data_IF_123392359303
#
_entry.id   IF_123392359303
#
_cell.length_a   1.000
_cell.length_b   1.000
_cell.length_c   1.000
_cell.angle_alpha   90.00
_cell.angle_beta   90.00
_cell.angle_gamma   90.00
#
_symmetry.space_group_name_H-M   'P 1'
#
loop_
_entity.id
_entity.type
_entity.pdbx_description
1 polymer ?
#
# COMPACT_ATOMS: atom_id res chain seq x y z
N UNK A 1 -21.01 -7.66 18.04
CA UNK A 1 -19.41 -6.95 17.64
C UNK A 1 -18.52 -8.64 17.80
N UNK A 2 -17.58 -8.12 16.54
CA UNK A 2 -16.92 -9.65 16.05
C UNK A 2 -15.61 -8.87 16.67
N UNK A 3 -14.95 -9.52 17.43
CA UNK A 3 -13.42 -9.57 17.65
C UNK A 3 -12.64 -11.06 17.61
N UNK A 4 -11.49 -10.79 17.21
CA UNK A 4 -10.32 -11.88 16.94
C UNK A 4 -9.09 -12.34 18.70
N UNK A 5 -8.97 -13.38 19.06
CA UNK A 5 -8.35 -14.04 20.03
C UNK A 5 -7.91 -15.01 19.47
N UNK A 6 -6.00 -14.50 19.45
CA UNK A 6 -5.05 -14.84 18.70
C UNK A 6 -4.37 -15.82 20.01
N UNK A 7 -3.91 -16.85 20.31
CA UNK A 7 -3.30 -17.55 21.15
C UNK A 7 -2.33 -18.48 20.79
N UNK A 8 -1.05 -18.82 21.33
CA UNK A 8 -0.64 -20.22 21.35
C UNK A 8 -0.78 -21.04 21.94
N UNK A 9 -1.62 -21.21 23.10
CA UNK A 9 -1.91 -21.96 23.86
C UNK A 9 -3.56 -22.54 23.74
N UNK A 10 -3.88 -23.76 23.72
CA UNK A 10 -5.19 -23.65 23.75
C UNK A 10 -6.02 -23.56 24.98
N UNK A 11 -5.00 -24.20 26.26
CA UNK A 11 -5.85 -24.10 27.24
C UNK A 11 -6.06 -23.28 27.63
N UNK A 12 -4.92 -21.50 27.55
CA UNK A 12 -5.81 -20.26 27.92
C UNK A 12 -6.37 -20.13 27.45
N UNK A 13 -6.37 -20.12 25.90
CA UNK A 13 -7.79 -19.80 24.62
C UNK A 13 -8.93 -20.06 25.89
N UNK A 14 -9.23 -21.56 26.21
CA UNK A 14 -10.65 -21.92 26.36
C UNK A 14 -10.45 -21.47 27.93
N UNK A 15 -9.40 -20.81 28.93
CA UNK A 15 -9.82 -20.23 29.86
C UNK A 15 -10.15 -18.95 29.60
N UNK A 16 -9.60 -17.97 28.53
CA UNK A 16 -10.36 -17.00 28.23
C UNK A 16 -11.78 -16.96 27.54
N UNK A 17 -12.02 -17.77 26.98
CA UNK A 17 -12.87 -17.89 25.83
C UNK A 17 -14.12 -18.39 27.60
N UNK A 18 -13.97 -18.83 28.06
CA UNK A 18 -14.84 -19.49 29.87
C UNK A 18 -14.74 -18.18 30.42
N UNK A 19 -13.92 -17.62 30.61
CA UNK A 19 -13.76 -15.86 31.51
C UNK A 19 -14.72 -15.39 30.91
N UNK A 20 -14.39 -15.03 29.31
CA UNK A 20 -15.10 -14.12 28.66
C UNK A 20 -16.79 -14.36 28.80
N UNK A 21 -17.27 -15.56 28.51
CA UNK A 21 -18.44 -15.91 28.35
C UNK A 21 -19.17 -15.69 29.73
N UNK A 22 -18.75 -15.66 31.30
CA UNK A 22 -19.26 -14.98 32.82
C UNK A 22 -19.93 -13.76 32.53
N UNK A 23 -19.13 -12.73 31.72
CA UNK A 23 -19.52 -11.22 31.79
C UNK A 23 -19.89 -10.80 30.27
N UNK A 24 -19.92 -11.56 29.43
CA UNK A 24 -20.50 -11.59 28.12
C UNK A 24 -21.08 -12.55 27.24
N UNK A 25 -22.38 -12.40 26.71
CA UNK A 25 -22.98 -13.23 25.56
C UNK A 25 -22.50 -13.31 24.72
N UNK A 26 -21.35 -14.45 24.74
CA UNK A 26 -19.87 -14.60 23.71
C UNK A 26 -20.69 -15.99 22.43
N UNK A 27 -20.43 -15.96 21.61
CA UNK A 27 -20.60 -17.35 20.34
C UNK A 27 -19.19 -17.69 19.51
N UNK A 28 -18.51 -18.55 20.27
CA UNK A 28 -17.54 -18.88 19.18
C UNK A 28 -17.71 -19.09 17.82
N UNK A 29 -17.25 -18.57 17.06
CA UNK A 29 -17.83 -18.92 15.65
C UNK A 29 -16.73 -19.53 14.65
N UNK A 30 -15.30 -20.27 15.45
CA UNK A 30 -13.94 -20.79 14.96
C UNK A 30 -13.57 -20.18 14.07
N UNK A 31 -12.81 -21.04 13.21
CA UNK A 31 -11.55 -20.28 12.12
C UNK A 31 -12.59 -18.96 11.38
N UNK A 32 -11.32 -17.71 11.68
CA UNK A 32 -11.63 -16.48 10.59
C UNK A 32 -12.16 -17.25 9.39
N UNK A 33 -13.21 -16.41 8.92
CA UNK A 33 -13.81 -17.02 7.55
C UNK A 33 -13.55 -15.26 6.97
N UNK A 34 -14.32 -14.34 7.91
CA UNK A 34 -14.47 -12.93 6.99
C UNK A 34 -14.22 -11.76 8.35
N UNK A 35 -13.59 -10.69 7.65
CA UNK A 35 -13.72 -9.77 8.68
C UNK A 35 -13.82 -8.67 7.58
N UNK A 36 -14.71 -7.63 8.06
CA UNK A 36 -14.93 -5.94 7.58
C UNK A 36 -14.52 -6.46 6.12
N UNK A 37 -15.46 -7.46 5.46
CA UNK A 37 -15.34 -7.41 3.90
C UNK A 37 -14.26 -8.50 3.08
N UNK A 38 -13.03 -8.22 4.11
CA UNK A 38 -12.27 -9.85 3.57
C UNK A 38 -12.51 -11.04 4.00
N UNK A 39 -12.04 -11.90 3.09
CA UNK A 39 -12.49 -12.89 3.08
C UNK A 39 -11.00 -13.75 3.75
N UNK A 40 -10.91 -15.01 4.43
CA UNK A 40 -9.53 -15.11 5.32
C UNK A 40 -10.08 -16.84 4.99
N UNK A 41 -9.19 -17.05 4.03
CA UNK A 41 -8.11 -18.50 4.37
C UNK A 41 -7.61 -19.31 4.53
N UNK A 42 -7.77 -20.18 5.73
CA UNK A 42 -6.52 -20.68 6.53
C UNK A 42 -6.17 -22.47 5.91
N UNK A 43 -5.37 -22.74 5.83
CA UNK A 43 -4.72 -23.94 5.67
C UNK A 43 -3.51 -24.38 6.43
N UNK A 44 -4.09 -25.33 7.65
CA UNK A 44 -3.23 -25.87 8.42
C UNK A 44 -1.93 -26.78 8.27
N UNK A 45 -2.71 -27.89 7.18
CA UNK A 45 -1.46 -28.57 6.50
C UNK A 45 -0.31 -27.89 5.74
N UNK A 46 -0.72 -26.43 4.96
CA UNK A 46 0.34 -25.79 4.89
C UNK A 46 0.84 -25.08 4.69
N UNK A 47 0.37 -25.03 6.47
CA UNK A 47 0.80 -23.44 7.09
C UNK A 47 1.04 -22.03 6.44
N UNK A 48 -0.05 -21.29 5.54
CA UNK A 48 -0.41 -20.43 4.90
C UNK A 48 -1.89 -20.37 5.91
N UNK A 49 -1.99 -18.06 5.55
CA UNK A 49 -3.02 -17.84 5.44
C UNK A 49 -3.30 -16.76 4.15
N UNK A 50 -4.21 -16.60 3.86
CA UNK A 50 -4.33 -16.08 2.33
C UNK A 50 -5.92 -15.14 2.68
N UNK A 51 -5.41 -14.14 2.63
CA UNK A 51 -6.71 -13.00 2.45
C UNK A 51 -7.24 -12.24 0.87
N UNK A 52 -8.21 -12.30 1.16
CA UNK A 52 -8.36 -11.74 -0.62
C UNK A 52 -9.86 -11.09 -0.35
N UNK A 53 -10.65 -10.15 -1.38
CA UNK A 53 -12.04 -9.23 -0.99
C UNK A 53 -12.39 -9.52 -2.33
N UNK A 54 -12.38 -10.90 -2.83
CA UNK A 54 -13.54 -11.20 -3.78
C UNK A 54 -14.91 -10.68 -4.13
N UNK A 55 -15.93 -11.09 -2.90
CA UNK A 55 -16.58 -10.67 -2.40
C UNK A 55 -17.35 -9.25 -2.40
N UNK A 56 -16.14 -8.73 -2.02
CA UNK A 56 -16.83 -7.11 -2.14
C UNK A 56 -16.28 -6.77 -4.04
N UNK A 57 -15.17 -7.33 -4.31
CA UNK A 57 -15.12 -7.00 -5.80
C UNK A 57 -16.22 -6.74 -6.58
N UNK A 58 -17.19 -8.25 -6.42
CA UNK A 58 -18.56 -8.69 -7.25
C UNK A 58 -19.29 -7.52 -7.11
N UNK A 59 -19.58 -7.51 -5.85
CA UNK A 59 -20.64 -5.92 -5.35
C UNK A 59 -20.43 -4.62 -5.61
N UNK A 60 -19.21 -4.20 -5.97
CA UNK A 60 -18.45 -3.02 -6.48
C UNK A 60 -19.33 -3.14 -7.84
N UNK A 61 -18.63 -4.48 -8.63
CA UNK A 61 -19.30 -4.72 -10.46
C UNK A 61 -20.01 -4.52 -10.13
N UNK A 62 -21.13 -5.08 -9.16
CA UNK A 62 -22.62 -5.71 -9.87
C UNK A 62 -22.98 -3.38 -9.14
N UNK A 63 -22.34 -3.02 -8.09
CA UNK A 63 -23.32 -1.58 -7.99
C UNK A 63 -22.77 -0.98 -9.32
N UNK A 64 -21.72 -0.69 -9.86
CA UNK A 64 -21.16 0.31 -10.83
C UNK A 64 -22.31 -0.11 -12.42
N UNK A 65 -22.80 -1.82 -12.20
CA UNK A 65 -23.16 -2.15 -13.57
C UNK A 65 -21.94 -2.70 -14.79
N UNK A 66 -21.28 -2.91 -13.57
CA UNK A 66 -19.79 -3.81 -14.60
C UNK A 66 -19.63 -5.50 -14.34
N UNK A 67 -21.08 -5.86 -14.04
CA UNK A 67 -20.29 -8.12 -13.81
C UNK A 67 -20.12 -8.46 -15.36
N UNK A 68 -20.74 -8.17 -16.41
CA UNK A 68 -20.45 -8.11 -17.75
C UNK A 68 -19.59 -7.28 -18.52
N UNK A 69 -18.44 -6.62 -17.76
CA UNK A 69 -17.46 -5.94 -18.43
C UNK A 69 -16.44 -7.08 -19.18
N UNK A 70 -16.03 -6.88 -20.57
CA UNK A 70 -15.10 -7.76 -20.47
C UNK A 70 -13.34 -7.19 -20.55
N UNK A 71 -12.73 -7.81 -19.38
CA UNK A 71 -11.42 -8.20 -18.74
C UNK A 71 -10.35 -7.08 -19.23
N UNK A 72 -9.43 -6.67 -18.42
CA UNK A 72 -8.21 -6.17 -18.88
C UNK A 72 -7.27 -6.30 -17.98
N UNK A 73 -5.71 -6.56 -18.39
CA UNK A 73 -4.73 -6.87 -18.09
C UNK A 73 -3.99 -5.97 -17.17
N UNK A 74 -4.25 -4.60 -17.18
CA UNK A 74 -3.71 -3.82 -16.88
C UNK A 74 -4.58 -2.32 -16.00
N UNK A 75 -4.02 -2.05 -14.71
CA UNK A 75 -5.36 -1.48 -13.95
C UNK A 75 -5.55 0.29 -14.68
N UNK A 76 -4.50 0.81 -15.37
CA UNK A 76 -4.25 2.06 -15.85
C UNK A 76 -3.49 1.62 -17.50
N UNK A 77 -4.26 2.87 -18.03
CA UNK A 77 -2.78 2.70 -19.51
C UNK A 77 -1.85 3.58 -19.43
N UNK A 78 -0.64 3.30 -19.95
CA UNK A 78 0.42 3.79 -19.94
C UNK A 78 0.37 5.73 -20.26
N UNK A 79 -0.41 5.60 -21.34
CA UNK A 79 -0.31 6.80 -22.40
C UNK A 79 -1.90 7.35 -22.48
N UNK A 80 -2.65 7.41 -21.10
CA UNK A 80 -3.77 8.50 -21.48
C UNK A 80 -3.55 9.99 -20.49
N UNK A 81 -3.40 10.64 -21.03
CA UNK A 81 -3.21 12.23 -21.16
C UNK A 81 -3.84 12.71 -20.16
N UNK A 82 -4.24 11.64 -18.75
CA UNK A 82 -5.64 12.00 -18.07
C UNK A 82 -5.08 13.51 -17.09
N UNK A 83 -4.18 13.84 -17.75
CA UNK A 83 -3.34 15.39 -16.95
C UNK A 83 -3.38 16.36 -18.23
N UNK A 84 -4.22 16.01 -19.34
CA UNK A 84 -4.37 16.94 -20.73
C UNK A 84 -5.62 17.11 -20.71
N UNK A 85 -6.66 16.55 -19.52
CA UNK A 85 -7.91 17.07 -20.20
C UNK A 85 -8.35 18.34 -19.38
N UNK A 86 -7.94 19.45 -20.11
CA UNK A 86 -8.63 20.72 -20.14
C UNK A 86 -9.24 20.72 -21.78
N UNK A 87 -10.78 20.54 -21.44
CA UNK A 87 -12.24 20.82 -21.96
C UNK A 87 -13.01 19.72 -22.22
N UNK A 88 -13.68 19.43 -21.43
CA UNK A 88 -15.25 19.20 -21.65
C UNK A 88 -16.08 19.24 -20.35
N UNK A 89 -16.58 20.29 -19.70
CA UNK A 89 -17.36 20.02 -18.59
C UNK A 89 -18.44 19.09 -19.44
N UNK A 90 -18.49 18.02 -18.34
CA UNK A 90 -19.46 16.87 -18.03
C UNK A 90 -20.73 16.97 -17.33
N UNK A 91 -21.93 17.75 -17.96
CA UNK A 91 -23.17 17.54 -17.10
C UNK A 91 -23.53 16.63 -16.35
N UNK A 92 -22.72 15.20 -16.97
CA UNK A 92 -23.09 13.88 -16.25
C UNK A 92 -22.14 13.72 -14.98
N UNK A 93 -23.59 13.76 -13.87
CA UNK A 93 -23.29 13.50 -12.62
C UNK A 93 -22.78 11.66 -12.42
N UNK A 94 -21.67 11.24 -12.97
CA UNK A 94 -21.19 10.36 -12.42
C UNK A 94 -20.98 9.78 -10.90
N UNK A 95 -21.34 8.67 -9.67
CA UNK A 95 -20.81 8.74 -8.87
C UNK A 95 -19.33 8.03 -8.60
N UNK A 96 -18.68 8.94 -9.09
CA UNK A 96 -17.16 8.93 -9.11
C UNK A 96 -16.60 8.82 -7.97
N UNK A 97 -16.89 9.75 -7.22
CA UNK A 97 -16.31 9.99 -5.25
C UNK A 97 -16.72 8.30 -4.73
N UNK A 98 -17.86 7.78 -5.06
CA UNK A 98 -18.70 6.31 -4.63
C UNK A 98 -17.03 5.37 -4.73
N UNK A 99 -17.08 5.47 -6.34
CA UNK A 99 -15.92 4.31 -7.05
C UNK A 99 -14.88 4.39 -6.71
N UNK A 100 -14.47 5.56 -6.69
CA UNK A 100 -12.78 5.69 -6.15
C UNK A 100 -12.37 5.54 -4.60
N UNK A 101 -13.64 5.71 -3.62
CA UNK A 101 -13.53 5.29 -1.90
C UNK A 101 -13.84 4.11 -2.01
N UNK A 102 -14.53 2.87 -2.64
CA UNK A 102 -14.80 1.95 -2.88
C UNK A 102 -13.14 1.06 -3.35
N UNK A 103 -13.21 1.52 -4.50
CA UNK A 103 -11.36 1.34 -4.91
C UNK A 103 -10.39 1.40 -3.85
N UNK A 104 -10.41 2.81 -3.10
CA UNK A 104 -9.37 2.90 -1.99
C UNK A 104 -8.97 1.65 -1.28
N UNK A 105 -10.72 1.20 -0.71
CA UNK A 105 -10.41 0.35 -0.11
C UNK A 105 -9.56 -1.10 -0.27
N UNK A 106 -10.38 -1.26 -1.37
CA UNK A 106 -9.61 -2.60 -2.08
C UNK A 106 -7.74 -1.95 -2.26
N UNK A 107 -7.25 -0.96 -2.56
CA UNK A 107 -6.10 -0.68 -2.82
C UNK A 107 -5.26 -0.46 -1.37
N UNK A 108 -5.67 -0.05 -0.14
CA UNK A 108 -5.23 -0.38 0.94
C UNK A 108 -5.14 -2.08 1.38
N UNK A 109 -6.21 -2.36 1.78
CA UNK A 109 -6.65 -4.07 2.09
C UNK A 109 -5.98 -5.16 1.69
N UNK A 110 -5.68 -5.24 0.43
CA UNK A 110 -5.58 -6.52 -0.28
C UNK A 110 -5.01 -6.15 -2.06
N UNK A 111 -4.85 -5.37 -2.18
CA UNK A 111 -4.86 -5.19 -4.02
C UNK A 111 -3.82 -4.26 -4.00
N UNK A 112 -2.49 -3.83 -3.61
CA UNK A 112 -1.40 -3.69 -3.70
C UNK A 112 -1.38 -2.98 -5.29
N UNK A 113 -1.71 -3.65 -6.46
CA UNK A 113 -1.61 -3.72 -7.68
C UNK A 113 -2.47 -2.25 -8.01
N UNK A 114 -3.29 -2.66 -7.48
CA UNK A 114 -4.39 -0.45 -7.91
C UNK A 114 -3.65 -0.10 -7.00
N UNK A 115 -2.62 0.26 -6.35
CA UNK A 115 -2.65 1.27 -5.56
C UNK A 115 -2.16 2.67 -6.06
N UNK A 116 -1.66 2.57 -7.12
CA UNK A 116 -1.18 3.80 -8.34
C UNK A 116 -2.12 4.14 -9.29
N UNK A 117 -3.07 3.21 -9.65
CA UNK A 117 -4.05 3.82 -10.20
C UNK A 117 -5.00 4.48 -9.83
N UNK A 118 -5.41 3.88 -8.37
CA UNK A 118 -6.35 4.60 -6.89
C UNK A 118 -5.24 5.98 -6.58
N UNK A 119 -4.63 6.21 -6.73
CA UNK A 119 -3.91 7.39 -6.26
C UNK A 119 -4.03 8.27 -7.11
N UNK A 120 -3.64 8.02 -8.53
CA UNK A 120 -3.93 8.66 -9.64
C UNK A 120 -5.22 9.30 -10.05
N UNK A 121 -6.14 8.25 -9.66
CA UNK A 121 -7.51 8.94 -10.05
C UNK A 121 -8.55 9.61 -9.17
N UNK A 122 -7.67 9.82 -7.56
CA UNK A 122 -7.93 10.22 -6.29
C UNK A 122 -7.78 12.15 -6.57
N UNK A 123 -6.96 12.11 -7.15
CA UNK A 123 -6.20 13.28 -7.68
C UNK A 123 -8.21 14.25 -8.08
N UNK A 124 -8.33 13.41 -8.73
CA UNK A 124 -10.13 14.13 -9.60
C UNK A 124 -11.24 14.16 -9.02
N UNK A 125 -10.87 13.69 -7.53
CA UNK A 125 -12.63 13.76 -6.96
C UNK A 125 -13.31 15.32 -7.01
N UNK A 126 -12.67 16.73 -7.39
CA UNK A 126 -13.51 17.40 -7.05
C UNK A 126 -13.67 18.16 -8.59
N UNK A 127 -12.89 17.31 -9.85
CA UNK A 127 -12.77 17.87 -11.17
C UNK A 127 -12.58 16.44 -11.96
N UNK A 128 -13.41 15.87 -11.77
CA UNK A 128 -13.33 14.71 -12.80
C UNK A 128 -13.83 15.11 -13.92
N UNK A 129 -14.11 14.35 -15.23
CA UNK A 129 -14.65 13.95 -16.86
C UNK A 129 -14.79 13.27 -17.11
N UNK A 130 -15.58 12.92 -18.07
CA UNK A 130 -16.13 11.90 -19.03
C UNK A 130 -14.54 10.80 -18.81
N UNK A 131 -13.42 10.80 -19.16
CA UNK A 131 -11.61 10.37 -19.53
C UNK A 131 -11.97 9.62 -18.54
N UNK A 132 -11.37 10.91 -17.14
CA UNK A 132 -11.41 10.34 -15.48
C UNK A 132 -12.98 8.74 -15.39
N UNK A 133 -14.08 9.20 -15.10
CA UNK A 133 -14.59 8.13 -15.09
C UNK A 133 -14.37 7.10 -16.26
N UNK A 134 -14.52 6.92 -17.43
CA UNK A 134 -13.78 5.92 -18.16
C UNK A 134 -12.58 5.13 -17.69
N UNK A 135 -11.43 5.91 -17.24
CA UNK A 135 -10.16 5.48 -16.66
C UNK A 135 -10.85 4.55 -15.38
N UNK A 136 -11.75 5.03 -14.28
CA UNK A 136 -12.04 4.37 -13.44
C UNK A 136 -12.98 3.03 -13.46
N UNK A 137 -13.53 3.14 -14.38
CA UNK A 137 -14.27 1.92 -15.09
C UNK A 137 -13.41 1.10 -15.54
N UNK A 138 -12.20 1.11 -16.64
CA UNK A 138 -11.23 0.55 -16.79
C UNK A 138 -10.40 -0.18 -15.75
N UNK A 139 -10.33 0.28 -14.55
CA UNK A 139 -9.95 -0.51 -13.40
C UNK A 139 -10.92 -1.45 -12.43
N UNK A 140 -12.37 -1.25 -13.07
CA UNK A 140 -13.07 -2.13 -12.61
C UNK A 140 -12.64 -3.18 -13.13
N UNK A 141 -12.99 -2.99 -15.02
CA UNK A 141 -12.50 -4.04 -15.75
C UNK A 141 -11.19 -5.09 -15.64
N UNK A 142 -10.27 -4.59 -14.93
CA UNK A 142 -8.82 -4.66 -14.49
C UNK A 142 -9.26 -6.14 -13.41
N UNK A 143 -10.01 -5.02 -12.40
CA UNK A 143 -10.78 -6.33 -11.31
C UNK A 143 -11.36 -7.27 -11.67
N UNK A 144 -12.40 -6.96 -12.28
CA UNK A 144 -13.02 -8.09 -13.42
C UNK A 144 -11.73 -9.11 -13.35
N UNK A 145 -11.08 -9.39 -13.94
CA UNK A 145 -10.07 -10.10 -14.53
C UNK A 145 -9.53 -11.00 -13.42
N UNK A 146 -9.03 -9.86 -12.28
CA UNK A 146 -8.03 -10.45 -11.29
C UNK A 146 -8.89 -10.69 -9.85
N UNK A 147 -10.23 -10.74 -9.92
CA UNK A 147 -10.86 -10.74 -8.62
C UNK A 147 -10.66 -12.05 -7.66
N UNK A 148 -10.02 -12.66 -7.87
CA UNK A 148 -9.57 -14.12 -7.29
C UNK A 148 -8.58 -13.82 -6.68
N UNK A 149 -7.29 -12.82 -6.81
CA UNK A 149 -6.45 -12.13 -6.25
C UNK A 149 -6.42 -12.06 -5.12
N UNK A 150 -5.47 -12.84 -4.07
CA UNK A 150 -5.51 -13.08 -2.62
C UNK A 150 -3.77 -12.77 -2.10
N UNK A 151 -3.89 -12.30 -1.20
CA UNK A 151 -2.51 -12.17 -0.61
C UNK A 151 -1.80 -13.62 0.76
N UNK A 152 -1.07 -14.44 0.13
CA UNK A 152 -0.93 -15.33 0.80
C UNK A 152 0.55 -14.90 1.55
N UNK A 153 0.28 -15.21 2.52
CA UNK A 153 1.12 -14.99 3.81
C UNK A 153 1.53 -16.71 4.24
N UNK A 154 2.89 -17.08 4.42
CA UNK A 154 3.82 -18.12 5.02
C UNK A 154 4.48 -17.57 5.86
N UNK A 155 5.10 -17.84 6.51
CA UNK A 155 6.50 -18.14 7.46
C UNK A 155 8.23 -18.69 6.49
N UNK A 156 7.95 -17.37 5.89
CA UNK A 156 9.43 -17.42 5.61
C UNK A 156 11.24 -17.13 6.42
N UNK A 157 10.80 -16.73 7.49
CA UNK A 157 11.64 -16.15 8.60
C UNK A 157 12.67 -15.23 8.41
N UNK A 158 12.36 -14.24 7.26
CA UNK A 158 12.90 -13.14 6.45
C UNK A 158 13.17 -11.29 7.42
N UNK A 159 12.88 -11.25 8.33
CA UNK A 159 11.97 -10.50 9.38
C UNK A 159 11.48 -9.57 8.16
N UNK A 160 11.43 -8.12 8.86
CA UNK A 160 10.87 -6.84 7.76
C UNK A 160 11.80 -6.43 7.50
N UNK A 161 11.33 -6.04 5.68
CA UNK A 161 12.41 -5.38 4.76
C UNK A 161 11.40 -4.40 4.38
N UNK A 162 11.85 -3.30 3.88
CA UNK A 162 11.32 -2.70 2.94
C UNK A 162 11.88 -2.50 1.46
N UNK A 163 11.06 -1.84 0.47
CA UNK A 163 11.43 -1.22 -0.97
C UNK A 163 10.92 0.20 -1.11
N UNK A 164 12.03 0.92 -1.37
CA UNK A 164 11.38 2.73 -1.65
C UNK A 164 11.81 2.54 -3.49
N UNK A 165 10.59 3.43 -3.77
CA UNK A 165 11.23 4.07 -5.29
C UNK A 165 10.33 5.17 -5.91
N UNK A 166 10.61 6.34 -6.76
CA UNK A 166 10.19 7.16 -6.87
C UNK A 166 9.85 6.93 -8.66
N UNK A 167 9.19 7.24 -9.23
CA UNK A 167 8.91 7.84 -10.59
C UNK A 167 9.60 9.33 -10.65
N UNK A 168 10.45 10.04 -11.62
CA UNK A 168 10.59 11.47 -11.61
C UNK A 168 9.93 11.89 -13.00
N UNK A 169 9.20 12.94 -12.38
CA UNK A 169 8.86 14.08 -13.71
C UNK A 169 7.80 13.51 -14.17
N UNK A 170 6.56 12.26 -13.65
CA UNK A 170 5.98 11.70 -14.69
C UNK A 170 5.02 12.32 -14.83
N UNK A 171 4.21 13.30 -13.94
CA UNK A 171 3.27 14.04 -13.94
C UNK A 171 3.73 15.27 -15.15
N UNK A 172 2.98 15.17 -16.26
CA UNK A 172 3.04 16.02 -17.33
C UNK A 172 3.03 17.60 -17.08
N UNK A 173 2.06 18.10 -16.12
CA UNK A 173 1.25 18.60 -15.93
C UNK A 173 2.07 19.55 -14.50
N UNK A 174 2.56 19.15 -13.62
CA UNK A 174 3.25 19.96 -12.32
C UNK A 174 4.23 19.34 -11.88
N UNK A 175 4.40 18.29 -12.86
CA UNK A 175 6.09 17.95 -12.64
C UNK A 175 6.77 17.17 -11.36
N UNK A 176 5.57 16.83 -10.46
CA UNK A 176 5.73 16.20 -9.47
C UNK A 176 5.72 14.72 -9.69
N UNK A 177 6.61 13.67 -8.81
CA UNK A 177 7.12 12.47 -9.01
C UNK A 177 5.75 11.48 -7.64
N UNK A 178 5.73 10.52 -7.93
CA UNK A 178 5.00 9.56 -7.10
C UNK A 178 6.19 9.23 -6.42
N UNK A 179 5.92 8.57 -5.40
CA UNK A 179 6.57 8.21 -4.44
C UNK A 179 5.89 6.73 -4.19
N UNK A 180 6.95 5.78 -4.25
CA UNK A 180 6.11 3.89 -3.88
C UNK A 180 7.00 3.20 -2.97
N UNK A 181 6.02 2.66 -2.21
CA UNK A 181 7.28 1.43 -0.92
C UNK A 181 6.63 0.43 -1.20
N UNK A 182 6.68 -0.51 -0.68
CA UNK A 182 6.50 -1.85 -0.15
C UNK A 182 7.42 -2.51 0.91
N UNK A 183 6.69 -2.94 2.22
CA UNK A 183 7.14 -3.05 2.96
C UNK A 183 6.62 -4.93 3.41
N UNK A 184 7.54 -6.00 3.48
CA UNK A 184 7.27 -7.29 4.02
C UNK A 184 7.77 -7.64 5.07
N UNK A 185 6.73 -8.98 5.77
CA UNK A 185 7.40 -9.89 6.88
C UNK A 185 7.12 -10.75 6.72
N UNK A 186 8.20 -11.53 6.84
CA UNK A 186 8.71 -12.89 6.49
C UNK A 186 8.44 -13.55 4.88
N UNK A 187 8.95 -12.32 4.25
CA UNK A 187 8.37 -12.92 2.64
C UNK A 187 7.59 -11.85 2.22
N UNK A 188 6.06 -11.57 3.32
CA UNK A 188 5.21 -11.15 3.11
C UNK A 188 4.55 -9.97 2.76
N UNK A 189 4.01 -9.62 2.00
CA UNK A 189 3.29 -8.13 1.37
C UNK A 189 2.45 -7.58 2.98
N UNK A 190 3.26 -6.39 3.87
CA UNK A 190 2.18 -6.27 4.90
C UNK A 190 1.86 -4.61 4.85
N UNK A 191 2.81 -4.34 4.59
CA UNK A 191 2.33 -2.42 4.15
C UNK A 191 2.84 -2.01 2.89
N UNK A 192 2.51 -0.72 1.80
CA UNK A 192 2.26 -0.76 0.89
C UNK A 192 1.95 0.88 0.68
N UNK A 193 2.32 1.53 -0.27
CA UNK A 193 1.82 2.82 -0.72
C UNK A 193 2.21 3.32 -1.97
N UNK A 194 1.54 4.24 -2.89
CA UNK A 194 1.98 4.49 -4.01
C UNK A 194 0.96 6.34 -3.82
N UNK A 195 1.84 7.41 -3.83
CA UNK A 195 1.37 8.64 -3.39
C UNK A 195 2.17 9.53 -3.80
N UNK A 196 1.63 10.49 -5.12
CA UNK A 196 2.23 11.60 -5.28
C UNK A 196 2.72 12.82 -4.23
N UNK A 197 4.58 13.23 -4.84
CA UNK A 197 5.12 13.57 -3.82
C UNK A 197 4.63 15.22 -3.69
N UNK A 198 5.05 15.82 -2.70
CA UNK A 198 4.27 16.79 -2.25
C UNK A 198 4.51 18.46 -3.08
N UNK A 199 5.79 18.11 -3.17
CA UNK A 199 6.64 19.03 -3.56
C UNK A 199 7.47 18.68 -5.13
N UNK A 200 7.99 19.46 -5.87
CA UNK A 200 8.46 18.98 -7.15
C UNK A 200 9.95 18.95 -6.83
N UNK A 201 10.24 17.74 -7.35
CA UNK A 201 11.68 17.27 -7.05
C UNK A 201 12.45 17.69 -8.08
N UNK A 202 13.47 18.16 -8.15
CA UNK A 202 14.71 19.07 -8.52
C UNK A 202 15.73 18.21 -9.27
N UNK A 203 15.78 16.76 -8.84
CA UNK A 203 16.28 15.68 -9.43
C UNK A 203 15.71 14.42 -9.20
N UNK A 204 16.03 13.45 -9.94
CA UNK A 204 15.96 12.12 -9.65
C UNK A 204 16.18 11.88 -8.30
N UNK A 205 17.21 11.91 -7.67
CA UNK A 205 18.45 11.85 -6.31
C UNK A 205 16.85 12.66 -5.32
N UNK A 206 16.65 13.42 -5.28
CA UNK A 206 15.93 14.36 -4.89
C UNK A 206 14.38 13.68 -4.60
N UNK A 207 13.78 13.03 -5.32
CA UNK A 207 12.20 12.55 -5.52
C UNK A 207 12.77 11.03 -5.04
N UNK A 208 13.80 10.26 -5.39
CA UNK A 208 14.46 8.96 -3.99
C UNK A 208 14.53 9.04 -3.24
N UNK A 209 15.12 10.02 -2.45
CA UNK A 209 15.18 10.91 -1.09
C UNK A 209 14.23 11.32 -1.06
N UNK A 210 13.38 11.60 -1.45
CA UNK A 210 11.43 12.07 -0.70
C UNK A 210 10.99 10.48 -0.16
N UNK A 211 10.99 9.65 -1.51
CA UNK A 211 10.38 8.12 -1.27
C UNK A 211 11.59 7.60 -0.07
N UNK A 212 12.44 7.73 -0.03
CA UNK A 212 13.46 6.93 0.96
C UNK A 212 12.56 7.32 2.12
N UNK A 213 12.48 8.95 2.62
CA UNK A 213 11.82 9.32 3.79
C UNK A 213 10.48 9.19 4.15
N UNK A 214 10.00 8.64 3.12
CA UNK A 214 8.59 8.50 3.34
C UNK A 214 8.49 6.71 3.78
N UNK A 215 9.51 5.94 3.23
CA UNK A 215 9.16 4.99 3.58
C UNK A 215 9.87 4.60 5.15
N UNK A 216 10.98 5.66 5.32
CA UNK A 216 11.78 5.39 6.37
C UNK A 216 10.84 5.45 7.82
N UNK A 217 10.06 6.62 7.59
CA UNK A 217 8.80 6.50 8.95
C UNK A 217 7.80 5.59 8.93
N UNK A 218 7.59 4.81 7.91
CA UNK A 218 6.57 3.54 7.67
C UNK A 218 7.71 1.98 8.27
N UNK A 219 8.36 2.28 7.67
CA UNK A 219 9.81 1.59 8.52
C UNK A 219 10.14 1.51 10.71
N UNK A 220 10.03 2.87 10.43
CA UNK A 220 10.00 2.41 12.22
C UNK A 220 8.64 2.48 12.92
N UNK A 221 7.46 3.09 12.57
CA UNK A 221 6.38 2.50 12.62
C UNK A 221 6.28 0.67 13.05
N UNK A 222 6.04 0.46 11.91
CA UNK A 222 6.15 -1.19 11.55
C UNK A 222 7.18 -2.25 12.12
N UNK A 223 8.47 -1.58 12.90
CA UNK A 223 9.55 -1.82 13.46
C UNK A 223 9.01 -1.85 15.01
N UNK A 224 8.76 -0.93 15.24
CA UNK A 224 7.46 -0.65 16.75
C UNK A 224 6.98 -2.00 16.86
N UNK A 225 5.73 -1.74 15.76
CA UNK A 225 4.53 -2.45 16.42
C UNK A 225 5.11 -4.48 15.96
N UNK A 226 5.84 -4.50 15.24
CA UNK A 226 6.64 -5.96 15.43
C UNK A 226 6.91 -6.01 16.64
N UNK A 227 8.06 -5.33 17.47
CA UNK A 227 8.53 -5.20 18.68
C UNK A 227 7.58 -5.62 19.52
N UNK A 228 6.23 -4.50 19.71
CA UNK A 228 5.06 -4.87 20.52
C UNK A 228 4.12 -6.17 20.56
N UNK A 229 4.17 -6.88 19.41
CA UNK A 229 3.80 -8.04 19.17
C UNK A 229 4.38 -9.43 19.45
N UNK A 230 5.92 -9.31 19.02
CA UNK A 230 6.62 -10.06 19.12
C UNK A 230 8.01 -10.20 20.20
N UNK A 231 8.02 -9.07 20.94
CA UNK A 231 9.27 -8.72 21.90
C UNK A 231 10.78 -8.82 21.03
N UNK A 232 10.66 -8.79 19.87
CA UNK A 232 11.83 -8.60 18.94
C UNK A 232 11.86 -7.82 17.57
N UNK A 233 12.54 -6.72 17.86
CA UNK A 233 12.73 -6.18 16.39
C UNK A 233 14.06 -6.04 15.87
N UNK A 234 14.54 -6.22 14.76
CA UNK A 234 15.98 -5.93 14.16
C UNK A 234 16.23 -4.61 13.86
N UNK A 235 17.36 -4.07 13.15
CA UNK A 235 17.27 -2.70 12.26
C UNK A 235 16.49 -2.99 10.89
N UNK A 236 16.04 -2.39 10.31
CA UNK A 236 14.78 -2.38 9.01
C UNK A 236 15.30 -1.81 7.70
N UNK A 237 15.83 -3.24 6.91
CA UNK A 237 17.21 -2.80 5.70
C UNK A 237 15.85 -1.74 4.77
N UNK A 238 15.64 -0.48 4.09
CA UNK A 238 15.19 -0.13 2.98
C UNK A 238 15.79 -0.01 1.71
N UNK A 239 15.43 -1.02 1.17
CA UNK A 239 16.14 -1.75 -0.45
C UNK A 239 15.69 -0.26 -1.65
N UNK A 240 16.72 0.47 -1.79
CA UNK A 240 16.55 1.61 -2.62
C UNK A 240 17.84 1.37 -4.28
N UNK A 241 17.20 1.57 -5.39
CA UNK A 241 17.90 1.52 -6.24
C UNK A 241 18.93 2.59 -6.99
N UNK A 242 18.87 4.06 -6.39
CA UNK A 242 19.82 5.37 -6.52
C UNK A 242 20.67 5.45 -5.68
N UNK A 243 21.83 4.73 -6.06
CA UNK A 243 23.10 5.33 -5.17
C UNK A 243 23.65 6.50 -5.04
N UNK A 244 22.81 7.79 -5.44
CA UNK A 244 23.20 9.26 -4.72
C UNK A 244 22.34 9.05 -3.51
N UNK A 245 21.12 9.11 -3.88
CA UNK A 245 19.99 9.09 -2.79
C UNK A 245 20.81 8.24 -1.61
N UNK A 246 21.41 7.02 -1.72
CA UNK A 246 21.49 6.40 -0.92
C UNK A 246 22.93 7.07 -0.30
N UNK A 247 23.64 7.28 -0.83
CA UNK A 247 24.70 8.47 -0.35
C UNK A 247 24.68 9.48 0.31
N UNK A 248 23.42 10.41 -0.09
CA UNK A 248 23.37 11.50 0.76
C UNK A 248 22.24 11.12 2.44
N UNK A 249 22.01 10.06 2.67
CA UNK A 249 21.32 9.47 3.49
C UNK A 249 22.55 9.13 4.51
N UNK A 250 23.44 8.29 3.91
CA UNK A 250 24.70 8.04 4.72
C UNK A 250 26.03 9.37 5.16
N UNK A 251 25.94 10.53 4.42
CA UNK A 251 26.94 10.88 4.27
C UNK A 251 26.40 12.69 4.77
N UNK A 252 26.77 13.55 5.77
CA UNK A 252 26.01 14.85 6.22
C UNK A 252 26.70 15.98 5.43
N UNK A 253 27.63 15.64 4.17
CA UNK A 253 28.77 16.90 3.81
C UNK A 253 27.96 17.38 2.65
N UNK A 254 26.81 17.22 2.14
CA UNK A 254 26.50 17.40 0.65
C UNK A 254 25.00 18.45 1.29
N UNK A 255 24.84 19.60 1.28
CA UNK A 255 23.87 20.81 1.74
C UNK A 255 23.55 22.04 0.64
N UNK A 256 24.04 22.39 0.12
CA UNK A 256 24.00 23.70 -0.41
C UNK A 256 22.86 23.56 -1.50
N UNK A 257 22.52 22.61 -1.98
CA UNK A 257 21.44 23.24 -2.91
C UNK A 257 19.91 22.34 -2.60
N UNK A 258 19.67 21.77 -1.29
CA UNK A 258 18.38 21.33 -1.47
C UNK A 258 17.40 21.65 -0.02
N UNK A 259 17.73 22.84 0.26
CA UNK A 259 16.95 23.90 1.18
C UNK A 259 15.35 23.68 1.85
N UNK A 260 14.86 23.15 0.44
CA UNK A 260 13.34 23.01 0.90
C UNK A 260 12.95 21.60 1.11
N UNK A 261 14.00 20.74 1.56
CA UNK A 261 13.24 19.39 1.92
C UNK A 261 14.43 19.17 3.24
N UNK A 262 14.89 20.21 3.57
CA UNK A 262 16.11 19.60 4.30
C UNK A 262 15.67 19.25 5.85
N UNK A 263 14.62 18.97 6.21
CA UNK A 263 13.54 18.46 7.30
C UNK A 263 13.77 17.04 7.01
N UNK A 264 13.37 16.80 6.34
CA UNK A 264 13.56 15.37 5.31
C UNK A 264 14.87 14.27 4.85
N UNK A 265 16.19 15.51 5.00
CA UNK A 265 17.32 15.31 5.41
C UNK A 265 17.50 14.77 6.81
N UNK A 266 17.58 15.72 7.17
CA UNK A 266 18.00 15.64 8.83
C UNK A 266 16.79 13.93 9.31
N UNK A 267 15.48 14.22 8.91
CA UNK A 267 15.20 12.68 9.78
C UNK A 267 15.73 11.85 9.19
N UNK A 268 15.75 11.36 7.79
CA UNK A 268 16.48 10.06 7.01
C UNK A 268 17.86 10.28 7.64
N UNK A 269 18.44 10.57 7.56
CA UNK A 269 20.39 10.54 8.72
C UNK A 269 19.97 10.65 10.07
N UNK A 270 19.67 10.68 10.38
CA UNK A 270 19.01 10.69 12.23
C UNK A 270 18.60 9.35 12.35
N UNK A 271 17.53 8.94 11.42
CA UNK A 271 17.37 7.13 11.62
C UNK A 271 18.29 6.57 11.22
N UNK A 272 18.94 6.28 10.34
CA UNK A 272 20.17 6.13 9.89
C UNK A 272 21.28 5.55 11.01
N UNK A 273 21.88 7.36 11.11
CA UNK A 273 22.39 7.27 12.35
C UNK A 273 22.32 6.56 13.73
N UNK A 274 21.01 6.43 14.23
CA UNK A 274 20.75 5.85 14.93
C UNK A 274 20.50 4.41 14.80
N UNK A 275 20.83 3.62 13.76
CA UNK A 275 20.38 2.46 13.41
C UNK A 275 18.95 2.08 13.79
N UNK A 276 18.12 3.14 13.28
CA UNK A 276 16.39 2.37 13.27
C UNK A 276 16.51 1.92 11.79
N UNK A 277 17.01 2.13 10.87
CA UNK A 277 17.11 1.79 9.26
C UNK A 277 18.60 1.78 8.57
N UNK A 278 18.38 0.46 8.01
CA UNK A 278 19.76 0.42 7.20
C UNK A 278 19.34 0.75 5.34
N UNK A 279 19.73 1.32 4.89
CA UNK A 279 19.74 1.75 3.58
C UNK A 279 20.44 0.74 2.61
N UNK A 280 19.88 -0.11 2.11
CA UNK A 280 20.21 -1.61 1.14
C UNK A 280 20.38 -1.19 -0.09
N UNK A 281 21.44 -1.23 -1.09
CA UNK A 281 21.38 -1.42 -2.31
C UNK A 281 20.11 -2.74 -3.12
N UNK A 282 19.76 -2.25 -4.24
CA UNK A 282 19.24 -3.31 -4.71
C UNK A 282 19.51 -2.74 -6.26
N UNK A 283 19.55 -3.63 -7.53
CA UNK A 283 19.85 -3.38 -9.07
C UNK A 283 18.83 -3.57 -9.58
N UNK A 284 18.23 -2.24 -10.12
CA UNK A 284 17.10 -2.71 -11.39
C UNK A 284 16.97 -3.24 -12.31
N UNK A 285 16.56 -4.33 -12.46
CA UNK A 285 16.46 -5.08 -14.11
C UNK A 285 15.91 -3.72 -15.08
N UNK A 286 16.73 -3.49 -15.85
CA UNK A 286 16.54 -2.26 -16.78
C UNK A 286 16.27 -3.35 -18.37
#
# INVERSE_FOLDING_TARGET
DDFFVFCNDSVELQFLESHLKTHFKIKNLGDVKQCLGLRVTQNHNENFIAIDQENYINEILKRFGMLDCKAVYTPLESNIGISNVDGEFCDEKFPYKELIGSLMYLAVMTRPDISYAVSVLSQYNTCYTKVHWQCAKRLLRYLKGTKHFSMKFIDNQSGLVGFADADWGSDKHNRKSYTGYVFKLNGNCISWRSCKQRSVALSTTEAEYMALSEAAKEAMYLNKLVFELTGKSDCVVIHNDNQSAQKLANNPVFHERSKHIDIRYHFLRDAVANNEIDIGTIYSHK
#
